data_IF_905660033753
#
_entry.id   IF_905660033753
#
_cell.length_a   1.000
_cell.length_b   1.000
_cell.length_c   1.000
_cell.angle_alpha   90.00
_cell.angle_beta   90.00
_cell.angle_gamma   90.00
#
_symmetry.space_group_name_H-M   'P 1'
#
loop_
_entity.id
_entity.type
_entity.pdbx_description
1 polymer ?
#
# COMPACT_ATOMS: atom_id res chain seq x y z
N UNK A 1 -75.20 26.76 -37.42
CA UNK A 1 -75.00 25.17 -36.82
C UNK A 1 -73.50 24.68 -36.49
N UNK A 2 -72.70 24.97 -35.86
CA UNK A 2 -71.80 23.95 -35.62
C UNK A 2 -71.63 23.02 -36.65
N UNK A 3 -70.34 22.65 -36.78
CA UNK A 3 -68.89 22.83 -36.42
C UNK A 3 -67.85 22.45 -37.71
N UNK A 4 -66.25 23.03 -37.40
CA UNK A 4 -65.56 22.94 -38.06
C UNK A 4 -64.54 22.26 -37.85
N UNK A 5 -63.24 21.59 -38.72
CA UNK A 5 -61.74 20.77 -38.40
C UNK A 5 -60.79 21.25 -39.73
N UNK A 6 -60.22 22.06 -39.18
CA UNK A 6 -59.05 22.49 -39.67
C UNK A 6 -57.96 22.10 -41.20
N UNK A 7 -58.26 23.10 -41.29
CA UNK A 7 -56.66 23.56 -42.69
C UNK A 7 -55.31 23.07 -42.10
N UNK A 8 -54.52 22.70 -42.96
CA UNK A 8 -52.59 23.13 -43.10
C UNK A 8 -52.40 22.70 -44.04
N UNK A 9 -51.68 23.72 -45.01
CA UNK A 9 -50.70 24.52 -46.10
C UNK A 9 -49.61 23.03 -45.88
N UNK A 10 -49.45 22.76 -46.43
CA UNK A 10 -49.04 23.08 -48.74
C UNK A 10 -47.02 23.88 -48.43
N UNK A 11 -46.36 22.21 -48.77
CA UNK A 11 -45.34 22.60 -49.32
C UNK A 11 -43.65 23.41 -48.79
N UNK A 12 -42.70 22.67 -49.87
CA UNK A 12 -42.05 22.92 -50.05
C UNK A 12 -40.06 22.82 -49.96
N UNK A 13 -39.50 21.72 -49.95
CA UNK A 13 -38.57 21.03 -50.80
C UNK A 13 -37.51 21.70 -50.78
N UNK A 14 -36.14 21.17 -51.09
CA UNK A 14 -34.63 20.91 -51.32
C UNK A 14 -33.37 21.73 -50.19
N UNK A 15 -32.25 21.23 -50.28
CA UNK A 15 -31.17 20.25 -49.73
C UNK A 15 -30.08 21.04 -49.30
N UNK A 16 -29.10 20.19 -49.06
CA UNK A 16 -27.56 20.11 -48.92
C UNK A 16 -27.09 20.89 -47.21
N UNK A 17 -26.01 20.23 -46.74
CA UNK A 17 -24.92 20.44 -47.06
C UNK A 17 -24.36 19.49 -45.61
N UNK A 18 -23.97 18.18 -45.48
CA UNK A 18 -23.66 17.31 -44.60
C UNK A 18 -22.02 17.70 -44.54
N UNK A 19 -21.53 19.03 -43.57
CA UNK A 19 -20.01 19.38 -42.79
C UNK A 19 -19.54 18.24 -42.26
N UNK A 20 -18.97 17.76 -42.37
CA UNK A 20 -18.39 16.59 -41.35
C UNK A 20 -17.55 17.34 -40.01
N UNK A 21 -17.88 17.19 -39.19
CA UNK A 21 -17.30 17.35 -37.51
C UNK A 21 -15.94 16.21 -37.37
N UNK A 22 -14.94 15.87 -38.28
CA UNK A 22 -13.83 14.95 -37.70
C UNK A 22 -13.82 15.49 -36.00
N UNK A 23 -14.26 14.33 -35.49
CA UNK A 23 -13.82 14.71 -33.52
C UNK A 23 -11.75 13.93 -34.15
N UNK A 24 -10.86 15.20 -33.83
CA UNK A 24 -9.96 15.43 -33.91
C UNK A 24 -9.41 14.60 -32.25
N UNK A 25 -8.98 13.59 -31.68
CA UNK A 25 -8.60 13.63 -30.14
C UNK A 25 -7.70 14.70 -30.05
N UNK A 26 -8.09 16.14 -29.18
CA UNK A 26 -7.14 16.44 -28.69
C UNK A 26 -6.39 15.73 -27.27
N UNK A 27 -5.00 15.74 -27.63
CA UNK A 27 -3.81 15.11 -26.92
C UNK A 27 -3.99 16.14 -25.67
N UNK A 28 -4.53 15.56 -24.75
CA UNK A 28 -4.72 16.49 -23.34
C UNK A 28 -3.63 16.59 -22.59
N UNK A 29 -2.21 16.86 -22.61
CA UNK A 29 -1.42 16.93 -22.08
C UNK A 29 -1.68 17.50 -20.61
N UNK A 30 -2.12 16.74 -19.57
CA UNK A 30 -1.82 17.35 -18.41
C UNK A 30 -0.70 17.71 -17.51
N UNK A 31 0.21 18.64 -17.78
CA UNK A 31 0.74 19.33 -17.27
C UNK A 31 0.73 19.87 -15.78
N UNK A 32 1.69 19.37 -15.01
CA UNK A 32 1.89 20.10 -13.30
C UNK A 32 1.61 21.08 -13.37
N UNK A 33 0.65 21.99 -13.15
CA UNK A 33 0.82 23.77 -13.23
C UNK A 33 0.85 23.51 -11.55
N UNK A 34 2.20 24.72 -11.60
CA UNK A 34 2.38 25.26 -10.22
C UNK A 34 1.85 26.19 -9.37
N UNK A 35 0.85 25.86 -8.59
CA UNK A 35 0.01 26.80 -7.35
C UNK A 35 1.25 27.65 -6.48
N UNK A 36 0.30 29.14 -6.72
CA UNK A 36 1.22 29.81 -5.93
C UNK A 36 0.27 30.02 -4.36
N UNK A 37 0.92 30.42 -3.24
CA UNK A 37 0.80 30.35 -1.89
C UNK A 37 -1.15 30.59 -1.92
N UNK A 38 -1.55 31.82 -2.19
CA UNK A 38 -3.05 32.17 -2.61
C UNK A 38 -4.06 31.46 -2.50
N UNK A 39 -3.46 30.58 -3.63
CA UNK A 39 -4.45 29.67 -4.46
C UNK A 39 -4.73 28.20 -3.74
N UNK A 40 -3.20 28.00 -3.13
CA UNK A 40 -2.94 27.32 -2.00
C UNK A 40 -3.45 27.46 -0.55
N UNK A 41 -4.21 29.15 -0.13
CA UNK A 41 -5.09 28.75 0.30
C UNK A 41 -6.33 29.11 0.33
N UNK A 42 -6.77 29.10 -0.75
CA UNK A 42 -8.22 29.21 -1.82
C UNK A 42 -8.96 27.78 -1.50
N UNK A 43 -8.25 26.98 -1.07
CA UNK A 43 -8.31 25.14 -1.41
C UNK A 43 -8.10 24.70 -0.03
N UNK A 44 -9.22 25.13 0.60
CA UNK A 44 -9.76 24.16 1.93
C UNK A 44 -10.61 22.89 2.18
N UNK A 45 -9.83 22.50 2.79
CA UNK A 45 -10.60 20.80 3.20
C UNK A 45 -10.35 19.90 2.07
N UNK A 46 -9.50 20.01 0.96
CA UNK A 46 -9.37 19.24 0.28
C UNK A 46 -8.24 18.64 0.31
N UNK A 47 -7.70 17.25 0.57
CA UNK A 47 -6.12 16.34 0.50
C UNK A 47 -5.19 16.71 -0.51
N UNK A 48 -4.06 16.44 0.01
CA UNK A 48 -3.13 16.68 -0.81
C UNK A 48 -2.50 15.37 -1.59
N UNK A 49 -2.42 15.75 -2.76
CA UNK A 49 -1.79 14.49 -4.01
C UNK A 49 -0.30 14.99 -4.18
N UNK A 50 0.11 13.79 -4.02
CA UNK A 50 1.48 13.58 -3.97
C UNK A 50 1.99 12.89 -5.83
N UNK A 51 2.25 13.53 -6.39
CA UNK A 51 2.90 12.93 -7.55
C UNK A 51 4.15 12.99 -7.87
N UNK A 52 5.48 12.37 -7.57
CA UNK A 52 6.95 11.86 -7.84
C UNK A 52 7.40 11.79 -9.32
N UNK A 53 7.67 12.70 -9.72
CA UNK A 53 8.41 12.47 -11.08
C UNK A 53 9.75 12.25 -11.24
N UNK A 54 10.24 10.86 -12.14
CA UNK A 54 11.59 11.18 -11.97
C UNK A 54 12.15 10.73 -10.86
N UNK A 55 11.65 9.92 -9.57
CA UNK A 55 12.00 9.93 -8.84
C UNK A 55 13.07 8.80 -8.25
N UNK A 56 14.12 9.32 -7.60
CA UNK A 56 15.32 8.42 -7.40
C UNK A 56 15.16 8.65 -5.54
N UNK A 57 15.10 7.50 -4.84
CA UNK A 57 15.72 7.62 -3.87
C UNK A 57 16.88 6.40 -3.19
N UNK A 58 17.84 6.74 -2.74
CA UNK A 58 19.19 5.90 -2.85
C UNK A 58 20.19 6.36 -1.28
N UNK A 59 20.00 5.81 -0.25
CA UNK A 59 20.89 6.47 1.24
C UNK A 59 21.69 4.90 0.96
N UNK A 60 22.92 5.70 1.30
CA UNK A 60 24.52 4.69 1.57
C UNK A 60 25.10 5.17 2.37
N UNK A 61 25.64 4.21 3.60
CA UNK A 61 26.73 4.91 4.75
C UNK A 61 27.65 5.15 3.81
N UNK A 62 27.76 6.82 4.29
CA UNK A 62 28.82 7.35 3.67
C UNK A 62 30.26 7.67 4.71
N UNK A 63 31.52 7.23 4.19
CA UNK A 63 32.42 7.25 5.64
C UNK A 63 33.18 8.90 5.62
N UNK A 64 33.01 9.12 6.61
CA UNK A 64 33.03 10.32 7.16
C UNK A 64 34.69 11.13 6.01
N UNK A 65 34.66 12.49 4.83
CA UNK A 65 35.16 12.67 4.42
C UNK A 65 36.48 13.17 4.93
N UNK A 66 37.64 13.55 3.85
CA UNK A 66 39.02 13.80 4.52
C UNK A 66 38.71 15.38 5.07
N UNK A 67 37.71 16.28 4.68
CA UNK A 67 37.30 17.25 5.65
C UNK A 67 36.61 17.11 6.81
N UNK A 68 35.76 16.25 7.62
CA UNK A 68 35.48 16.27 9.17
C UNK A 68 34.01 15.90 8.65
N UNK A 69 33.20 15.64 7.22
CA UNK A 69 31.94 15.95 7.12
C UNK A 69 31.47 14.25 7.70
N UNK A 70 30.84 14.47 8.87
CA UNK A 70 30.07 13.68 9.50
C UNK A 70 29.61 12.54 8.70
N UNK A 71 30.18 10.78 9.72
CA UNK A 71 29.34 9.47 8.58
C UNK A 71 27.77 10.01 8.65
N UNK A 72 27.50 9.58 7.21
CA UNK A 72 26.16 9.42 7.14
C UNK A 72 25.11 8.12 7.57
N UNK A 73 25.38 7.55 8.56
CA UNK A 73 25.03 6.33 9.35
C UNK A 73 23.45 6.12 9.70
N UNK A 74 22.55 5.55 8.96
CA UNK A 74 21.40 4.93 9.97
C UNK A 74 21.71 3.64 10.27
N UNK A 75 21.32 4.03 11.66
CA UNK A 75 21.52 3.03 12.70
C UNK A 75 20.42 2.96 13.42
N UNK A 76 19.92 1.65 13.93
CA UNK A 76 19.42 0.88 14.83
C UNK A 76 19.89 0.54 16.21
N UNK A 77 20.31 1.32 17.08
CA UNK A 77 20.73 0.55 18.39
C UNK A 77 19.67 1.02 19.53
N UNK A 78 20.27 0.69 20.95
CA UNK A 78 19.67 0.51 21.85
C UNK A 78 19.01 -0.93 22.24
N UNK A 79 19.00 -2.13 20.87
CA UNK A 79 18.68 -3.11 21.21
C UNK A 79 19.98 -4.15 22.05
N UNK A 80 19.44 -5.25 23.30
CA UNK A 80 20.54 -5.73 23.95
C UNK A 80 19.73 -7.44 23.60
N UNK A 81 21.08 -8.13 23.30
CA UNK A 81 20.96 -9.60 23.33
C UNK A 81 19.98 -10.13 24.81
N UNK A 82 19.47 -11.56 24.25
CA UNK A 82 19.42 -12.23 25.85
C UNK A 82 20.48 -12.19 26.97
N UNK A 83 21.69 -12.11 26.37
CA UNK A 83 22.77 -12.46 26.99
C UNK A 83 23.27 -11.19 27.27
N UNK A 84 22.82 -10.17 27.29
CA UNK A 84 23.42 -8.15 27.78
C UNK A 84 24.02 -7.43 26.49
N UNK A 85 24.23 -8.12 24.94
CA UNK A 85 25.77 -7.46 24.53
C UNK A 85 24.40 -6.52 23.69
N UNK A 86 25.27 -5.38 23.10
CA UNK A 86 24.55 -4.44 21.95
C UNK A 86 24.21 -5.21 21.12
N UNK A 87 23.05 -5.35 20.41
CA UNK A 87 22.60 -5.11 19.26
C UNK A 87 22.65 -3.86 18.47
N UNK A 88 23.29 -4.03 17.34
CA UNK A 88 23.83 -2.29 16.33
C UNK A 88 22.81 -3.13 14.83
N UNK A 89 22.24 -2.55 14.71
CA UNK A 89 21.66 -2.56 12.99
C UNK A 89 22.22 -1.45 12.39
N UNK A 90 23.31 -1.69 10.98
CA UNK A 90 23.49 0.01 10.34
C UNK A 90 22.81 -0.43 9.11
N UNK A 91 22.21 0.27 8.45
CA UNK A 91 21.64 0.31 6.98
C UNK A 91 22.45 0.54 6.24
N UNK A 92 22.79 -0.51 5.58
CA UNK A 92 24.15 0.01 4.05
C UNK A 92 23.88 0.62 3.16
N UNK A 93 22.56 0.13 2.77
CA UNK A 93 22.03 0.75 1.37
C UNK A 93 20.32 0.83 1.98
N UNK A 94 19.27 1.70 1.33
CA UNK A 94 18.39 1.60 1.31
C UNK A 94 17.57 2.77 -0.47
N UNK A 95 16.81 1.49 -1.09
CA UNK A 95 16.77 2.25 -2.11
C UNK A 95 15.32 2.35 -2.59
N UNK A 96 15.00 3.30 -3.64
CA UNK A 96 13.56 3.16 -4.25
C UNK A 96 13.53 3.88 -5.58
N UNK A 97 13.46 2.87 -6.64
CA UNK A 97 14.23 3.10 -8.22
C UNK A 97 13.55 2.47 -8.68
N UNK A 98 14.22 3.07 -10.17
CA UNK A 98 13.44 2.62 -11.40
C UNK A 98 13.74 0.82 -11.39
N UNK A 99 12.80 -0.12 -12.34
CA UNK A 99 12.96 -1.17 -12.57
C UNK A 99 14.45 -1.51 -13.26
N UNK A 100 14.78 -2.86 -12.76
CA UNK A 100 16.06 -3.31 -13.40
C UNK A 100 17.20 -2.91 -12.69
N UNK A 101 16.90 -2.12 -11.37
CA UNK A 101 17.95 -1.76 -10.66
C UNK A 101 19.26 -2.47 -10.52
N UNK A 102 19.54 -3.65 -10.28
CA UNK A 102 20.10 -4.47 -9.85
C UNK A 102 20.88 -4.08 -8.26
N UNK A 103 19.54 -4.36 -8.18
CA UNK A 103 19.94 -4.55 -6.34
C UNK A 103 20.40 -3.10 -5.66
N UNK A 104 19.83 -2.41 -6.66
CA UNK A 104 20.45 -0.94 -6.45
C UNK A 104 21.18 -0.09 -7.04
N UNK A 105 22.18 -0.98 -7.53
CA UNK A 105 23.57 -0.31 -8.18
C UNK A 105 23.21 0.55 -9.55
N UNK A 106 21.96 0.39 -10.34
CA UNK A 106 21.51 1.43 -11.42
C UNK A 106 20.25 2.30 -10.92
N UNK A 107 20.61 3.05 -10.79
CA UNK A 107 20.13 4.08 -10.17
C UNK A 107 18.83 4.90 -11.15
N UNK A 108 18.02 4.20 -11.77
CA UNK A 108 17.23 4.64 -12.80
C UNK A 108 16.03 5.45 -12.16
N UNK A 109 15.33 6.27 -12.48
CA UNK A 109 14.52 6.89 -11.68
C UNK A 109 13.32 6.18 -12.06
N UNK A 110 12.32 6.58 -11.37
CA UNK A 110 10.78 5.79 -11.18
C UNK A 110 10.06 7.01 -11.40
N UNK A 111 8.55 6.86 -11.33
CA UNK A 111 7.11 7.80 -11.20
C UNK A 111 6.36 7.05 -10.16
N UNK A 112 6.42 8.10 -8.87
CA UNK A 112 5.33 7.22 -8.00
C UNK A 112 3.81 7.93 -7.78
N UNK A 113 3.15 7.13 -8.72
CA UNK A 113 1.41 7.73 -8.74
C UNK A 113 1.67 8.61 -9.88
N UNK A 114 0.86 9.23 -10.40
CA UNK A 114 0.15 9.98 -11.83
C UNK A 114 -1.02 10.49 -10.94
N UNK A 115 -1.34 12.02 -11.41
CA UNK A 115 -2.40 13.08 -11.75
C UNK A 115 -4.11 12.27 -11.32
N UNK A 116 -4.09 11.31 -12.12
CA UNK A 116 -5.55 10.43 -11.92
C UNK A 116 -5.20 9.26 -10.67
N UNK A 117 -4.00 8.65 -10.73
CA UNK A 117 -3.93 8.23 -9.25
C UNK A 117 -2.94 8.23 -8.25
N UNK A 118 -2.56 9.85 -7.56
CA UNK A 118 -1.63 9.82 -6.92
C UNK A 118 -1.21 9.28 -5.52
N UNK A 119 -0.48 9.39 -5.22
CA UNK A 119 -0.16 9.73 -3.59
C UNK A 119 -1.20 10.56 -2.75
N UNK A 120 -1.87 9.74 -1.51
CA UNK A 120 -2.98 11.14 -1.13
C UNK A 120 -2.52 11.12 0.97
N UNK A 121 -2.47 12.51 1.11
CA UNK A 121 -2.38 12.55 2.33
C UNK A 121 -3.70 13.82 2.58
N UNK A 122 -4.59 13.02 3.16
CA UNK A 122 -6.60 13.68 3.20
C UNK A 122 -7.08 13.18 4.37
N UNK A 123 -7.93 14.13 4.39
CA UNK A 123 -9.45 13.94 5.64
C UNK A 123 -10.39 13.61 5.24
N UNK A 124 -10.55 12.74 5.20
CA UNK A 124 -11.29 11.82 4.83
C UNK A 124 -12.97 11.75 6.03
N UNK A 125 -14.00 12.15 5.53
CA UNK A 125 -15.67 12.38 6.35
C UNK A 125 -15.35 10.06 6.59
N UNK A 126 -15.36 10.05 7.93
CA UNK A 126 -15.72 8.94 8.25
C UNK A 126 -16.77 8.05 7.67
N UNK A 127 -18.19 8.44 7.49
CA UNK A 127 -19.41 8.15 7.04
C UNK A 127 -19.63 7.55 6.01
N UNK A 128 -18.21 8.20 4.71
CA UNK A 128 -18.24 7.67 3.55
C UNK A 128 -17.54 6.40 3.59
N UNK A 129 -16.69 5.94 4.36
CA UNK A 129 -16.20 4.29 4.62
C UNK A 129 -16.04 3.88 5.85
N UNK A 130 -17.80 4.24 6.45
CA UNK A 130 -18.31 3.48 7.61
C UNK A 130 -17.78 3.50 8.97
N UNK A 131 -16.79 4.81 9.01
CA UNK A 131 -15.91 5.12 10.41
C UNK A 131 -17.48 6.32 10.89
N UNK A 132 -18.28 5.66 11.44
CA UNK A 132 -19.68 6.92 12.03
C UNK A 132 -18.95 8.08 12.52
N UNK A 133 -19.40 9.05 12.35
CA UNK A 133 -18.95 10.39 12.65
C UNK A 133 -17.69 11.02 12.92
N UNK A 134 -16.83 10.36 12.22
CA UNK A 134 -15.49 10.74 12.40
C UNK A 134 -14.72 11.37 11.78
N UNK A 135 -13.64 12.56 11.60
CA UNK A 135 -12.76 12.66 10.79
C UNK A 135 -11.48 11.89 10.69
N UNK A 136 -11.11 10.96 9.43
CA UNK A 136 -10.55 9.93 9.24
C UNK A 136 -8.73 10.51 8.75
N UNK A 137 -7.84 11.01 9.31
CA UNK A 137 -7.06 10.99 8.74
C UNK A 137 -6.27 9.82 7.97
N UNK A 138 -5.81 10.18 6.05
CA UNK A 138 -5.69 9.16 5.29
C UNK A 138 -4.23 9.26 4.92
N UNK A 139 -3.44 8.21 4.95
CA UNK A 139 -2.52 8.10 4.30
C UNK A 139 -2.40 7.23 3.00
N UNK A 140 -3.00 7.18 1.76
CA UNK A 140 -3.11 6.15 1.17
C UNK A 140 -2.01 5.95 -0.33
N UNK A 141 -1.71 5.30 -0.66
CA UNK A 141 -1.29 4.72 -2.11
C UNK A 141 -2.22 5.11 -3.21
N UNK A 142 -1.66 4.98 -4.64
CA UNK A 142 -2.69 4.95 -5.62
C UNK A 142 -3.86 4.09 -5.62
N UNK A 143 -4.99 4.39 -5.45
CA UNK A 143 -5.98 3.03 -5.90
C UNK A 143 -5.58 2.14 -6.42
N UNK A 144 -6.47 1.01 -6.17
CA UNK A 144 -6.62 -0.07 -7.63
C UNK A 144 -7.91 0.79 -7.86
N UNK A 145 -8.15 -0.13 -9.39
CA UNK A 145 -9.18 0.78 -10.20
C UNK A 145 -9.68 -0.63 -10.90
N UNK A 146 -10.23 -0.31 -11.56
CA UNK A 146 -11.71 -1.52 -12.61
C UNK A 146 -10.68 -2.11 -13.02
N UNK A 147 -10.65 -3.59 -13.38
CA UNK A 147 -9.84 -4.64 -13.95
C UNK A 147 -9.74 -3.84 -15.59
N UNK A 148 -10.65 -3.21 -16.29
CA UNK A 148 -11.08 -3.05 -17.62
C UNK A 148 -9.62 -1.65 -17.73
N UNK A 149 -9.77 -1.09 -16.30
CA UNK A 149 -8.52 0.06 -16.62
C UNK A 149 -7.38 -0.04 -16.35
N UNK A 150 -7.22 -0.90 -15.34
CA UNK A 150 -5.98 -1.51 -14.61
C UNK A 150 -4.92 -2.61 -15.21
N UNK A 151 -3.95 -2.78 -14.76
CA UNK A 151 -3.39 -3.53 -15.17
C UNK A 151 -2.58 -4.48 -14.25
N UNK A 152 -2.21 -5.98 -14.85
CA UNK A 152 -1.65 -6.98 -14.02
C UNK A 152 -0.83 -6.50 -13.02
N UNK A 153 -0.80 -7.07 -11.59
CA UNK A 153 0.06 -6.03 -10.60
C UNK A 153 1.39 -6.86 -10.28
N UNK A 154 1.63 -7.79 -11.37
CA UNK A 154 2.98 -8.46 -10.64
C UNK A 154 3.95 -8.46 -12.76
N UNK A 155 2.48 -8.61 -13.52
CA UNK A 155 2.82 -8.31 -14.86
C UNK A 155 4.49 -7.34 -15.26
N UNK A 156 5.37 -7.41 -15.63
CA UNK A 156 6.09 -6.59 -16.09
C UNK A 156 5.75 -6.00 -17.46
N UNK A 157 5.15 -6.89 -18.51
CA UNK A 157 4.19 -5.95 -19.55
C UNK A 157 3.00 -6.25 -19.75
N UNK A 158 2.58 -5.75 -18.43
CA UNK A 158 1.37 -5.57 -18.52
C UNK A 158 0.32 -4.96 -19.08
N UNK A 159 -0.54 -5.15 -19.76
CA UNK A 159 -1.20 -4.09 -20.98
C UNK A 159 -2.55 -3.93 -19.64
N UNK A 160 -3.42 -2.39 -20.44
CA UNK A 160 -4.41 -2.16 -19.69
C UNK A 160 -5.91 -3.21 -20.13
N UNK A 161 -6.15 -3.52 -18.97
CA UNK A 161 -6.99 -4.49 -19.10
C UNK A 161 -6.88 -5.92 -18.53
N UNK A 162 -5.88 -5.56 -17.98
CA UNK A 162 -5.21 -7.28 -17.26
C UNK A 162 -5.30 -7.46 -15.68
N UNK A 163 -5.63 -6.55 -15.27
CA UNK A 163 -5.56 -6.66 -13.59
C UNK A 163 -6.30 -5.16 -13.21
N UNK A 164 -6.13 -5.15 -11.94
CA UNK A 164 -6.60 -3.77 -11.11
C UNK A 164 -5.88 -2.99 -10.25
N UNK A 165 -4.38 -3.35 -10.80
CA UNK A 165 -3.23 -2.13 -10.51
C UNK A 165 -3.42 -1.16 -11.11
N UNK A 166 -3.34 0.36 -10.68
CA UNK A 166 -3.01 1.34 -11.52
C UNK A 166 -2.09 2.11 -11.27
N UNK A 167 -0.96 1.72 -10.99
CA UNK A 167 0.67 1.54 -11.42
C UNK A 167 1.11 0.96 -13.24
N UNK A 168 1.26 1.45 -13.23
CA UNK A 168 1.47 1.19 -14.91
C UNK A 168 3.25 0.76 -14.70
N UNK A 169 3.91 -0.63 -15.73
CA UNK A 169 5.03 -0.86 -15.97
C UNK A 169 5.59 -0.08 -16.74
N UNK A 170 6.78 -0.44 -16.92
CA UNK A 170 7.99 0.79 -17.60
C UNK A 170 7.93 0.25 -19.04
N UNK A 171 8.04 0.97 -19.72
CA UNK A 171 8.19 1.03 -21.57
C UNK A 171 9.10 1.61 -21.95
N UNK A 172 9.56 1.46 -23.19
CA UNK A 172 10.99 2.46 -23.47
C UNK A 172 10.58 3.75 -23.37
N UNK A 173 9.06 3.95 -23.76
CA UNK A 173 9.35 5.38 -23.67
C UNK A 173 8.75 6.58 -22.34
N UNK A 174 9.07 5.49 -21.25
CA UNK A 174 8.03 5.94 -19.97
C UNK A 174 8.30 5.02 -18.94
N UNK A 175 9.47 5.49 -18.03
CA UNK A 175 9.68 5.36 -16.71
C UNK A 175 8.75 4.17 -15.78
N UNK A 176 7.54 4.02 -15.93
CA UNK A 176 6.59 3.41 -15.41
C UNK A 176 6.34 3.85 -13.89
N UNK A 177 5.51 3.07 -12.89
CA UNK A 177 5.01 3.47 -12.06
C UNK A 177 5.60 2.29 -10.61
N UNK A 178 6.42 0.99 -11.22
CA UNK A 178 7.12 -0.08 -10.45
C UNK A 178 8.44 0.06 -10.37
N UNK A 179 8.39 0.11 -8.69
CA UNK A 179 9.95 0.33 -7.74
C UNK A 179 10.91 -0.63 -7.59
N UNK A 180 11.76 -0.53 -8.37
CA UNK A 180 12.62 -1.59 -7.72
C UNK A 180 12.89 -1.29 -6.22
N UNK A 181 12.54 -1.72 -4.84
CA UNK A 181 12.56 -1.54 -3.82
C UNK A 181 14.05 -2.40 -2.74
N UNK A 182 14.72 -1.94 -2.03
CA UNK A 182 15.84 -3.09 -1.52
C UNK A 182 16.41 -2.19 -0.52
N UNK A 183 16.68 -3.06 0.69
CA UNK A 183 17.30 -2.36 2.06
C UNK A 183 18.55 -3.42 2.22
N UNK A 184 19.53 -3.03 2.11
CA UNK A 184 20.84 -4.19 2.65
C UNK A 184 20.77 -3.37 4.13
N UNK A 185 21.15 -4.39 5.09
CA UNK A 185 21.49 -4.68 6.83
C UNK A 185 22.79 -4.82 7.48
N UNK A 186 23.04 -4.54 8.30
CA UNK A 186 24.35 -5.45 8.48
C UNK A 186 24.03 -5.36 10.58
N UNK A 187 23.91 -6.23 10.44
CA UNK A 187 23.40 -6.85 12.14
C UNK A 187 24.47 -7.62 12.82
N UNK A 188 25.07 -6.58 14.04
CA UNK A 188 25.94 -6.50 14.95
C UNK A 188 25.57 -7.22 16.64
N UNK A 189 26.02 -8.08 17.33
CA UNK A 189 26.07 -8.59 18.52
C UNK A 189 26.94 -8.67 19.08
N UNK A 190 27.23 -7.26 20.06
CA UNK A 190 28.53 -7.08 20.74
C UNK A 190 29.79 -7.06 19.58
N UNK A 191 30.56 -7.93 19.64
CA UNK A 191 31.81 -7.92 19.17
C UNK A 191 31.60 -9.13 17.83
N UNK A 192 30.43 -9.76 17.66
CA UNK A 192 29.94 -10.65 17.28
C UNK A 192 29.18 -9.75 15.52
N UNK A 193 29.65 -10.16 14.81
CA UNK A 193 29.64 -8.75 13.50
C UNK A 193 28.46 -10.20 13.07
N UNK A 194 27.24 -10.75 12.91
CA UNK A 194 26.57 -11.65 12.98
C UNK A 194 25.64 -11.85 11.33
N UNK A 195 25.73 -11.11 10.43
CA UNK A 195 25.09 -10.93 9.19
C UNK A 195 25.34 -9.59 8.28
N UNK A 196 24.89 -9.43 7.17
CA UNK A 196 24.53 -8.35 6.39
C UNK A 196 22.82 -9.31 5.61
N UNK A 197 22.24 -8.78 5.90
CA UNK A 197 20.93 -8.89 5.30
C UNK A 197 20.43 -8.38 4.39
N UNK A 198 20.43 -8.52 3.05
CA UNK A 198 19.87 -7.64 1.82
C UNK A 198 18.32 -8.82 1.44
N UNK A 199 17.45 -7.32 1.36
CA UNK A 199 16.24 -7.58 0.42
C UNK A 199 16.07 -6.84 -0.83
N UNK A 200 15.63 -7.57 -1.79
CA UNK A 200 15.56 -6.53 -3.02
C UNK A 200 13.89 -7.45 -3.77
N UNK A 201 12.74 -5.97 -3.84
CA UNK A 201 11.81 -6.32 -4.54
C UNK A 201 12.22 -5.34 -5.74
N UNK A 202 11.72 -6.72 -6.92
CA UNK A 202 11.78 -5.91 -8.33
C UNK A 202 10.21 -5.14 -8.62
N UNK A 203 10.31 -4.34 -9.35
CA UNK A 203 9.31 -3.86 -9.98
C UNK A 203 7.60 -3.51 -8.35
N UNK A 204 7.94 -3.83 -7.57
CA UNK A 204 7.00 -3.69 -6.55
C UNK A 204 5.71 -2.75 -6.65
N UNK A 205 4.74 -2.98 -6.25
CA UNK A 205 3.53 -2.18 -6.75
C UNK A 205 2.93 -2.11 -5.20
N UNK A 206 2.16 -1.11 -4.88
CA UNK A 206 1.36 -1.05 -3.67
C UNK A 206 0.09 -0.39 -3.91
N UNK A 207 -0.47 -0.64 -4.86
CA UNK A 207 -2.01 -0.35 -4.65
C UNK A 207 -3.00 -0.88 -4.03
N UNK A 208 -3.66 0.22 -3.37
CA UNK A 208 -4.45 0.13 -2.62
C UNK A 208 -4.06 -0.19 -0.93
N UNK A 209 -3.05 0.20 -1.25
CA UNK A 209 -2.37 0.45 0.47
C UNK A 209 -3.08 1.98 1.22
N UNK A 210 -3.14 1.98 2.27
CA UNK A 210 -3.20 2.78 2.74
C UNK A 210 -3.17 2.51 5.00
N UNK A 211 -3.14 3.68 5.02
CA UNK A 211 -3.30 4.22 6.80
C UNK A 211 -4.06 5.24 6.98
N UNK A 212 -5.02 5.00 8.03
CA UNK A 212 -6.03 5.51 8.26
C UNK A 212 -6.10 5.74 9.76
N UNK A 213 -6.29 7.06 10.19
CA UNK A 213 -6.15 6.93 11.88
C UNK A 213 -7.53 7.87 12.04
N UNK A 214 -8.06 7.83 13.42
CA UNK A 214 -9.17 8.72 13.84
C UNK A 214 -9.15 8.75 15.42
N UNK A 215 -9.63 9.19 16.23
CA UNK A 215 -9.87 9.17 17.49
C UNK A 215 -10.94 8.58 18.03
N UNK A 216 -10.53 7.54 18.62
CA UNK A 216 -11.61 7.20 19.50
C UNK A 216 -12.29 7.51 21.06
N UNK A 217 -13.46 7.79 21.21
CA UNK A 217 -13.92 8.69 21.78
C UNK A 217 -14.44 7.64 23.51
N UNK A 218 -14.52 6.60 23.36
CA UNK A 218 -14.99 5.60 24.00
C UNK A 218 -13.62 4.92 25.13
N UNK A 219 -12.85 4.65 24.13
CA UNK A 219 -11.57 4.26 24.84
C UNK A 219 -10.47 5.06 25.09
N UNK A 220 -10.80 6.71 24.41
CA UNK A 220 -9.71 7.77 24.58
C UNK A 220 -8.61 7.59 24.03
N UNK A 221 -8.22 7.16 22.83
CA UNK A 221 -6.97 6.11 22.19
C UNK A 221 -7.38 6.59 20.59
N UNK A 222 -6.00 6.19 19.95
CA UNK A 222 -6.15 6.20 18.60
C UNK A 222 -5.94 5.31 18.30
N UNK A 223 -7.54 5.04 17.40
CA UNK A 223 -7.84 3.85 16.39
C UNK A 223 -7.00 4.20 14.81
N UNK A 224 -7.16 3.44 14.35
CA UNK A 224 -6.68 3.15 13.02
C UNK A 224 -7.31 1.84 12.49
N UNK A 225 -7.09 1.80 10.71
CA UNK A 225 -7.40 0.77 10.04
C UNK A 225 -5.65 0.88 9.17
N UNK A 226 -5.07 -0.11 8.84
CA UNK A 226 -3.99 -0.70 8.10
C UNK A 226 -3.90 -1.59 7.13
N UNK A 227 -3.70 -1.06 5.66
CA UNK A 227 -3.93 -1.81 4.98
C UNK A 227 -3.01 -1.55 3.86
N UNK A 228 -2.04 -3.18 3.54
CA UNK A 228 -0.73 -3.18 3.04
C UNK A 228 -1.32 -4.03 1.89
N UNK A 229 -0.99 -3.71 0.64
CA UNK A 229 -1.10 -4.30 -0.55
C UNK A 229 0.10 -4.52 -0.98
N UNK A 230 1.22 -5.38 -1.40
CA UNK A 230 2.37 -5.96 -1.97
C UNK A 230 2.50 -6.39 -2.67
N UNK A 231 3.25 -6.40 -4.03
CA UNK A 231 2.63 -6.99 -5.22
C UNK A 231 4.43 -6.96 -5.95
N UNK A 232 4.99 -7.77 -5.63
CA UNK A 232 6.22 -8.20 -6.35
C UNK A 232 6.84 -9.27 -7.31
N UNK A 233 6.68 -9.07 -8.56
CA UNK A 233 7.02 -10.47 -9.64
C UNK A 233 8.36 -11.04 -8.94
N UNK A 234 9.25 -10.68 -8.34
CA UNK A 234 10.10 -11.29 -7.44
C UNK A 234 10.71 -10.58 -6.08
N UNK A 235 10.81 -11.59 -5.12
CA UNK A 235 11.10 -10.77 -3.61
C UNK A 235 12.19 -11.91 -4.13
N UNK A 236 13.51 -11.31 -3.49
CA UNK A 236 14.83 -11.80 -3.21
C UNK A 236 15.47 -11.52 -1.42
N UNK A 237 15.46 -12.39 -0.95
CA UNK A 237 16.48 -12.58 0.49
C UNK A 237 17.70 -13.38 0.28
N UNK A 238 18.83 -12.43 0.66
CA UNK A 238 19.86 -12.98 0.33
C UNK A 238 20.97 -12.80 1.83
N UNK A 239 21.63 -13.48 2.56
CA UNK A 239 22.35 -13.20 3.87
C UNK A 239 23.67 -13.45 3.62
N UNK A 240 24.84 -12.58 3.95
CA UNK A 240 26.16 -12.58 3.20
C UNK A 240 26.74 -12.43 4.50
N UNK A 241 28.68 -12.98 4.57
CA UNK A 241 29.18 -11.97 5.64
C UNK A 241 29.48 -10.62 5.39
N UNK A 242 29.99 -10.18 6.32
CA UNK A 242 29.74 -8.55 6.66
C UNK A 242 30.64 -7.38 5.51
N UNK A 243 31.85 -8.04 5.11
CA UNK A 243 32.36 -7.64 3.70
C UNK A 243 32.09 -8.02 2.47
N UNK A 244 30.59 -9.20 2.63
CA UNK A 244 30.09 -9.54 1.63
C UNK A 244 30.92 -10.46 0.72
N UNK A 245 31.85 -10.79 1.23
CA UNK A 245 32.66 -12.45 0.59
C UNK A 245 31.99 -13.56 0.93
N UNK A 246 31.38 -13.73 1.44
CA UNK A 246 30.68 -15.05 1.82
C UNK A 246 28.92 -15.00 1.92
N UNK A 247 28.35 -15.06 1.02
CA UNK A 247 26.78 -15.12 0.77
C UNK A 247 26.68 -16.46 1.13
N UNK A 248 25.31 -17.02 1.51
CA UNK A 248 24.33 -17.47 1.82
C UNK A 248 23.71 -18.05 0.79
N UNK A 249 22.99 -19.08 0.26
CA UNK A 249 21.97 -19.12 -0.81
C UNK A 249 20.62 -18.02 -1.01
N UNK A 250 20.67 -17.44 -2.01
CA UNK A 250 19.76 -16.74 -2.01
C UNK A 250 18.54 -17.40 -2.01
N UNK A 251 17.69 -16.65 -0.86
CA UNK A 251 15.81 -16.96 -0.77
C UNK A 251 14.85 -16.10 -2.24
N UNK A 252 14.95 -16.74 -3.04
CA UNK A 252 13.70 -16.10 -4.11
C UNK A 252 12.27 -16.65 -4.46
N UNK A 253 11.61 -15.50 -3.93
CA UNK A 253 10.08 -15.91 -3.97
C UNK A 253 9.34 -15.05 -5.44
N UNK A 254 9.15 -15.98 -6.29
CA UNK A 254 8.48 -15.38 -7.47
C UNK A 254 6.83 -15.35 -7.15
N UNK A 255 6.50 -13.90 -7.90
CA UNK A 255 5.15 -13.93 -8.07
C UNK A 255 4.35 -13.45 -6.35
N UNK A 256 5.35 -13.02 -5.91
CA UNK A 256 5.23 -12.49 -4.21
C UNK A 256 3.94 -11.41 -4.22
N UNK A 257 3.06 -11.67 -3.33
CA UNK A 257 1.66 -10.99 -3.29
C UNK A 257 1.58 -11.12 -1.16
N UNK A 258 1.76 -9.53 -0.79
CA UNK A 258 1.03 -9.96 0.27
C UNK A 258 0.01 -9.03 0.47
N UNK A 259 -0.97 -9.13 0.75
CA UNK A 259 -2.38 -8.23 0.99
C UNK A 259 -2.46 -8.43 2.80
N UNK A 260 -2.09 -7.49 3.38
CA UNK A 260 -2.40 -7.14 4.73
C UNK A 260 -3.20 -6.36 5.08
N UNK A 261 -4.22 -6.81 5.96
CA UNK A 261 -5.37 -6.09 6.64
C UNK A 261 -4.87 -6.19 7.93
N UNK A 262 -4.66 -5.13 8.75
CA UNK A 262 -4.81 -5.31 10.59
C UNK A 262 -5.78 -4.05 10.63
N UNK A 263 -6.73 -4.70 11.56
CA UNK A 263 -8.13 -3.87 11.64
C UNK A 263 -8.18 -3.59 10.81
N UNK A 264 -9.90 -3.07 10.88
CA UNK A 264 -11.20 -2.04 10.24
C UNK A 264 -12.34 -1.78 10.79
N UNK A 265 -13.20 -1.09 9.74
CA UNK A 265 -14.26 -0.23 10.46
C UNK A 265 -15.38 -0.85 11.79
N UNK A 266 -15.24 -2.39 11.85
CA UNK A 266 -15.82 -2.96 12.73
C UNK A 266 -14.84 -3.45 14.01
N UNK A 267 -13.95 -3.41 13.60
CA UNK A 267 -12.14 -4.01 14.61
C UNK A 267 -11.45 -3.54 14.49
N UNK A 268 -11.28 -2.15 14.65
CA UNK A 268 -9.80 -1.21 14.61
C UNK A 268 -8.91 -1.36 15.32
N UNK A 269 -7.30 -1.25 14.77
CA UNK A 269 -6.20 -1.11 15.34
C UNK A 269 -6.37 -0.56 16.48
N UNK A 270 -6.00 -0.19 17.79
CA UNK A 270 -5.69 1.01 18.96
C UNK A 270 -4.35 0.81 19.27
N UNK A 271 -3.97 2.36 18.89
CA UNK A 271 -2.33 2.40 19.47
C UNK A 271 -2.29 3.51 20.72
N UNK A 272 -1.86 2.65 21.88
CA UNK A 272 -2.03 3.85 22.94
C UNK A 272 -0.28 3.36 23.73
N UNK A 273 0.13 4.02 24.83
CA UNK A 273 1.20 4.12 25.48
C UNK A 273 0.92 3.79 26.85
N UNK A 274 1.46 3.02 27.75
CA UNK A 274 1.21 2.06 28.88
C UNK A 274 1.40 2.97 29.81
N UNK A 275 1.45 2.90 30.84
CA UNK A 275 2.26 3.58 32.21
C UNK A 275 3.65 3.40 32.55
N UNK A 276 4.33 2.23 31.66
CA UNK A 276 5.49 2.39 31.88
C UNK A 276 5.97 3.15 30.76
N UNK A 277 5.62 3.68 29.78
CA UNK A 277 6.24 4.36 28.51
C UNK A 277 6.71 3.47 27.55
N UNK A 278 5.69 2.25 27.70
CA UNK A 278 5.71 1.07 26.33
C UNK A 278 4.37 1.58 25.51
N UNK A 279 5.16 1.81 24.28
CA UNK A 279 3.50 1.33 22.99
C UNK A 279 3.26 -0.12 22.87
N UNK A 280 1.57 0.23 22.64
CA UNK A 280 0.86 -0.68 22.53
C UNK A 280 0.16 -0.84 21.06
N UNK A 281 0.07 -1.54 20.16
CA UNK A 281 -0.66 -1.92 19.35
C UNK A 281 -1.28 -3.03 19.56
N UNK A 282 -3.01 -2.34 19.81
CA UNK A 282 -4.06 -3.82 19.74
C UNK A 282 -5.03 -3.78 18.69
N UNK A 283 -5.22 -5.02 18.71
CA UNK A 283 -6.23 -5.52 17.83
C UNK A 283 -7.16 -6.36 18.52
N UNK A 284 -8.90 -5.79 19.42
CA UNK A 284 -9.37 -6.23 20.65
C UNK A 284 -10.76 -7.21 19.71
N UNK A 285 -11.29 -7.42 20.48
CA UNK A 285 -12.41 -8.30 19.73
C UNK A 285 -13.41 -6.87 18.66
N UNK A 286 -14.52 -7.84 18.18
CA UNK A 286 -14.80 -6.83 16.96
C UNK A 286 -16.43 -6.46 17.53
N UNK A 287 -16.51 -5.08 17.21
CA UNK A 287 -17.96 -4.53 17.99
C UNK A 287 -18.99 -5.56 17.44
N UNK A 288 -19.57 -6.16 18.52
CA UNK A 288 -20.48 -7.17 18.43
C UNK A 288 -22.10 -6.23 17.19
N UNK A 289 -22.75 -6.47 17.27
CA UNK A 289 -23.93 -5.96 16.82
C UNK A 289 -24.60 -6.37 17.67
N UNK A 290 -25.76 -5.51 17.73
CA UNK A 290 -26.47 -5.44 19.37
C UNK A 290 -27.13 -6.60 19.83
N UNK A 291 -27.84 -6.79 21.16
CA UNK A 291 -28.53 -8.33 21.20
C UNK A 291 -29.19 -9.10 20.44
N UNK A 292 -28.72 -9.62 19.37
CA UNK A 292 -29.58 -10.58 19.04
C UNK A 292 -29.45 -11.75 19.29
N UNK A 293 -29.80 -13.17 19.04
CA UNK A 293 -29.31 -14.71 19.50
C UNK A 293 -29.27 -15.55 17.93
N UNK A 294 -28.16 -16.39 18.11
CA UNK A 294 -27.63 -17.01 16.91
C UNK A 294 -28.29 -18.34 17.21
N UNK A 295 -29.25 -19.25 16.38
CA UNK A 295 -29.28 -20.28 16.06
C UNK A 295 -28.06 -21.18 16.63
N UNK A 296 -28.17 -22.76 17.30
CA UNK A 296 -27.22 -23.19 18.13
C UNK A 296 -26.63 -24.02 16.70
N UNK A 297 -27.15 -24.25 15.69
CA UNK A 297 -26.89 -24.43 14.57
C UNK A 297 -25.80 -23.54 13.51
N UNK A 298 -25.95 -22.11 13.92
CA UNK A 298 -25.04 -21.23 13.13
C UNK A 298 -25.51 -20.90 11.96
N UNK A 299 -26.91 -21.50 11.46
CA UNK A 299 -27.86 -21.05 10.28
C UNK A 299 -28.19 -19.51 10.81
N UNK A 300 -28.89 -18.89 9.32
CA UNK A 300 -29.72 -17.75 9.96
C UNK A 300 -31.01 -18.12 10.12
N UNK A 301 -31.67 -19.26 9.59
CA UNK A 301 -32.81 -19.72 10.09
C UNK A 301 -32.32 -19.80 11.32
N UNK A 302 -33.58 -19.48 12.23
CA UNK A 302 -33.91 -20.05 13.28
C UNK A 302 -32.82 -18.93 14.54
N UNK A 303 -31.79 -18.03 13.70
CA UNK A 303 -31.43 -16.67 14.22
C UNK A 303 -31.91 -15.42 13.82
N UNK A 304 -31.28 -14.76 15.13
CA UNK A 304 -32.02 -13.16 14.48
C UNK A 304 -31.42 -12.79 13.32
N UNK A 305 -31.84 -12.38 12.23
CA UNK A 305 -31.55 -12.05 10.91
C UNK A 305 -30.55 -11.21 10.95
N UNK A 306 -30.54 -9.69 11.21
CA UNK A 306 -29.55 -8.56 11.39
C UNK A 306 -28.22 -9.39 11.82
N UNK A 307 -28.30 -9.75 13.21
CA UNK A 307 -27.23 -10.52 14.09
C UNK A 307 -26.33 -11.41 12.98
N UNK A 308 -27.33 -12.20 12.66
CA UNK A 308 -26.31 -13.17 11.68
C UNK A 308 -26.16 -12.91 10.36
N UNK A 309 -26.32 -11.87 9.96
CA UNK A 309 -26.23 -11.19 8.52
C UNK A 309 -25.12 -10.24 8.95
N UNK A 310 -24.89 -9.48 9.96
CA UNK A 310 -23.83 -8.83 10.31
C UNK A 310 -22.63 -9.54 10.47
N UNK A 311 -22.95 -10.68 11.19
CA UNK A 311 -21.13 -11.61 11.26
C UNK A 311 -21.25 -12.32 9.88
N UNK A 312 -22.15 -12.67 9.23
CA UNK A 312 -21.64 -13.68 7.96
C UNK A 312 -21.11 -12.22 6.73
N UNK A 313 -21.25 -11.39 7.17
CA UNK A 313 -20.90 -9.87 6.12
C UNK A 313 -19.24 -9.71 7.13
N UNK A 314 -18.92 -10.06 8.23
CA UNK A 314 -17.51 -9.70 8.65
C UNK A 314 -16.95 -10.86 8.27
N UNK A 315 -17.31 -12.13 8.19
CA UNK A 315 -16.73 -13.16 8.48
C UNK A 315 -16.65 -13.76 6.79
N UNK A 316 -16.92 -13.35 6.23
CA UNK A 316 -17.05 -13.67 4.59
C UNK A 316 -16.44 -12.32 3.46
N UNK A 317 -16.62 -11.01 4.28
CA UNK A 317 -15.89 -9.58 3.76
C UNK A 317 -14.71 -10.03 3.47
N UNK A 318 -14.17 -9.85 1.81
CA UNK A 318 -12.47 -10.19 1.60
C UNK A 318 -11.66 -8.50 2.05
N UNK A 319 -11.99 -7.72 2.41
CA UNK A 319 -11.54 -6.34 2.54
C UNK A 319 -11.04 -6.36 3.92
N UNK A 320 -11.66 -7.48 4.70
CA UNK A 320 -11.44 -7.85 6.04
C UNK A 320 -9.84 -8.86 6.12
N UNK A 321 -9.79 -8.98 5.18
CA UNK A 321 -8.72 -10.82 4.82
C UNK A 321 -7.51 -10.11 4.13
N UNK A 322 -6.49 -11.12 5.10
CA UNK A 322 -4.93 -11.04 4.18
C UNK A 322 -4.70 -11.93 3.89
N UNK A 323 -3.68 -11.52 2.34
CA UNK A 323 -3.39 -12.62 1.59
C UNK A 323 -1.88 -12.52 1.62
N UNK A 324 -1.43 -14.03 1.90
CA UNK A 324 -0.03 -14.08 1.30
C UNK A 324 0.07 -14.97 0.03
N UNK A 325 0.77 -14.91 -1.09
CA UNK A 325 0.54 -15.85 -1.94
C UNK A 325 2.51 -15.38 -2.53
N UNK A 326 3.18 -16.90 -2.82
CA UNK A 326 4.00 -17.39 -3.26
C UNK A 326 3.94 -17.86 -4.50
N UNK A 327 4.15 -17.57 -5.47
CA UNK A 327 3.93 -18.56 -7.51
C UNK A 327 5.28 -20.26 -6.87
N UNK A 328 6.54 -19.46 -6.83
CA UNK A 328 7.52 -20.21 -6.24
C UNK A 328 8.36 -19.54 -5.56
N UNK A 329 8.71 -20.71 -4.37
CA UNK A 329 9.83 -20.25 -3.19
C UNK A 329 11.02 -21.30 -3.61
N UNK A 330 12.40 -20.51 -3.61
CA UNK A 330 13.22 -21.59 -3.73
C UNK A 330 14.84 -20.82 -2.98
N UNK A 331 15.69 -21.75 -2.24
CA UNK A 331 16.42 -21.18 -1.56
C UNK A 331 17.68 -22.41 -2.40
N UNK A 332 18.45 -20.91 -3.12
CA UNK A 332 19.44 -21.41 -3.74
C UNK A 332 19.05 -22.30 -5.17
N UNK A 333 20.00 -23.37 -5.24
CA UNK A 333 19.48 -24.28 -6.46
C UNK A 333 17.99 -25.13 -6.20
N UNK A 334 17.49 -24.84 -4.63
CA UNK A 334 16.32 -26.13 -4.95
C UNK A 334 14.96 -25.55 -4.24
N UNK A 335 14.13 -25.61 -5.64
CA UNK A 335 12.94 -25.21 -5.78
C UNK A 335 11.73 -26.37 -4.60
N UNK A 336 11.02 -25.45 -3.64
CA UNK A 336 10.14 -25.77 -2.80
C UNK A 336 8.73 -25.39 -3.39
N UNK A 337 8.40 -24.88 -4.47
CA UNK A 337 6.96 -25.07 -5.01
C UNK A 337 6.18 -23.55 -4.55
N UNK A 338 4.94 -23.63 -5.01
CA UNK A 338 4.27 -22.57 -4.64
C UNK A 338 3.71 -22.61 -3.27
N UNK A 339 3.75 -21.48 -2.56
CA UNK A 339 2.95 -21.53 -0.98
C UNK A 339 2.18 -20.36 -1.23
N UNK A 340 0.86 -20.46 -0.18
CA UNK A 340 -0.02 -19.69 0.41
C UNK A 340 -0.87 -19.49 1.53
N UNK A 341 -0.96 -18.47 2.00
CA UNK A 341 -2.00 -17.95 3.48
C UNK A 341 -3.08 -17.24 2.84
N UNK A 342 -4.45 -17.80 2.58
CA UNK A 342 -5.99 -17.15 2.50
C UNK A 342 -6.74 -16.81 3.34
N UNK A 343 -7.57 -16.03 3.40
CA UNK A 343 -8.85 -15.32 3.97
C UNK A 343 -8.19 -15.45 5.64
N UNK A 344 -6.99 -14.70 5.68
CA UNK A 344 -6.78 -15.00 7.45
C UNK A 344 -7.09 -13.51 7.79
N UNK A 345 -7.99 -13.79 9.31
CA UNK A 345 -8.63 -12.53 9.83
C UNK A 345 -8.00 -13.06 11.38
N UNK A 346 -7.46 -11.44 11.33
CA UNK A 346 -6.91 -11.28 12.87
C UNK A 346 -8.26 -10.89 14.21
N UNK A 347 -8.24 -11.66 14.92
CA UNK A 347 -9.20 -11.83 15.97
C UNK A 347 -9.32 -10.91 17.15
N UNK A 348 -7.70 -10.85 17.62
CA UNK A 348 -6.70 -10.56 18.33
C UNK A 348 -5.34 -10.49 18.15
N UNK A 349 -4.85 -9.10 18.01
CA UNK A 349 -3.37 -9.45 18.36
C UNK A 349 -2.97 -7.78 19.01
N UNK A 350 -2.20 -8.40 19.71
CA UNK A 350 -1.33 -7.37 20.92
C UNK A 350 -0.21 -7.43 20.56
N UNK A 351 0.70 -6.35 20.56
CA UNK A 351 1.69 -6.08 20.11
C UNK A 351 2.47 -4.96 21.25
N UNK A 352 3.42 -5.28 22.43
CA UNK A 352 3.78 -4.48 23.53
C UNK A 352 4.99 -3.87 23.04
N UNK A 353 6.19 -3.02 23.11
CA UNK A 353 7.31 -3.15 22.95
C UNK A 353 7.66 -2.99 24.24
N UNK A 354 8.81 -3.31 24.70
CA UNK A 354 9.37 -3.88 26.30
C UNK A 354 10.34 -3.16 26.12
N UNK A 355 11.27 -2.13 26.96
CA UNK A 355 12.36 -1.40 27.32
C UNK A 355 13.20 -3.21 28.18
N UNK A 356 14.19 -3.19 27.36
CA UNK A 356 15.16 -4.24 27.83
C UNK A 356 16.36 -3.60 28.67
N UNK A 357 16.29 -2.74 29.45
CA UNK A 357 17.07 -2.15 29.91
C UNK A 357 16.73 -2.41 31.55
N UNK A 358 15.26 -3.03 31.69
CA UNK A 358 14.89 -3.30 33.33
C UNK A 358 14.11 -4.78 33.49
#
# INVERSE_FOLDING_TARGET
>A
MVSPSKSTFLKVLLPSLMFGLSLLPATATAELEKLNDGELSEIDGAGIGLVLENFIFSHGTDAPDVNGEQARIFRIAGIQSTDGREVDITVNHLYIVGSGSDYGTNLTPVNLGRLLNPWRIDVVDGNDIGITNKAVLEFAAPAMVDAAQGYDCLGGSAAVGSGTCSSRPATQDWQGERADMGMQMNVAVGDDRSANLNLHARSAVIDGSYLRLWGDDERRQMAGEFRLNFYSPELTINACSQDGSNCGSNIVMSDFVLQLALGNRLQPIYFDVDGSGNFLLEIDTIDAPGTGQIAANGQRAGSDAATWDFYNDYYSNPEFRSNVHIGDFSVGEKNFGSARVEGMLIQHLQIQTKDLAQ
#
